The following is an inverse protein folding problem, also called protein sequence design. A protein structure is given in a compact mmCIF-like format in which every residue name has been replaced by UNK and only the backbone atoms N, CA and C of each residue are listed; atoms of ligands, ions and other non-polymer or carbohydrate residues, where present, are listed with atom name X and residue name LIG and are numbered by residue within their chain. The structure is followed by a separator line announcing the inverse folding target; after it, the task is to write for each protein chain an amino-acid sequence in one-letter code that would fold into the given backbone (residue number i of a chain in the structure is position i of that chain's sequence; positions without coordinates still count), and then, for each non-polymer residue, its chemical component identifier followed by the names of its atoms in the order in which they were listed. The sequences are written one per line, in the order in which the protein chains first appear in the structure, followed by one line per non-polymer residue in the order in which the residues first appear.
data_IF_748799590818
#
_entry.id   IF_748799590818
#
_cell.length_a   1.000
_cell.length_b   1.000
_cell.length_c   1.000
_cell.angle_alpha   90.00
_cell.angle_beta   90.00
_cell.angle_gamma   90.00
#
_symmetry.space_group_name_H-M   'P 1'
#
loop_
_entity.id
_entity.type
_entity.pdbx_description
1 polymer ?
#
# COMPACT_ATOMS: atom_id res chain seq x y z
N UNK A 1 -13.60 -10.47 -1.17
CA UNK A 1 -13.01 -10.48 -2.26
C UNK A 1 -13.18 -9.57 -2.95
N UNK A 2 -12.44 -8.59 -3.86
CA UNK A 2 -12.48 -7.32 -4.58
C UNK A 2 -11.83 -8.28 -6.35
N UNK A 3 -12.67 -8.54 -6.92
CA UNK A 3 -12.25 -9.15 -8.72
C UNK A 3 -12.49 -8.50 -9.83
N UNK A 4 -11.65 -8.14 -10.77
CA UNK A 4 -11.71 -7.75 -12.34
C UNK A 4 -12.22 -6.24 -12.68
N UNK A 5 -11.88 -5.24 -11.46
CA UNK A 5 -11.91 -3.97 -11.24
C UNK A 5 -11.66 -3.21 -12.16
N UNK A 6 -11.72 -2.12 -12.45
CA UNK A 6 -11.24 -1.29 -13.25
C UNK A 6 -11.48 0.12 -13.18
N UNK A 7 -10.30 1.04 -11.97
CA UNK A 7 -10.73 2.30 -11.60
C UNK A 7 -10.34 3.23 -12.57
N UNK A 8 -10.83 4.18 -13.19
CA UNK A 8 -10.47 5.42 -14.05
C UNK A 8 -10.54 6.85 -13.82
N UNK A 9 -10.98 6.67 -12.36
CA UNK A 9 -11.77 7.75 -11.32
C UNK A 9 -10.38 8.70 -11.20
N UNK A 10 -10.17 9.95 -11.42
CA UNK A 10 -9.01 10.79 -10.32
C UNK A 10 -9.73 10.92 -8.82
N UNK A 11 -8.82 10.97 -7.95
CA UNK A 11 -9.18 10.78 -6.84
C UNK A 11 -8.60 11.96 -6.34
N UNK A 12 -8.83 12.44 -5.25
CA UNK A 12 -8.61 14.20 -4.48
C UNK A 12 -8.47 13.75 -3.31
N UNK A 13 -7.93 13.68 -2.05
CA UNK A 13 -8.26 12.63 -1.50
C UNK A 13 -7.81 13.91 -0.14
N UNK A 14 -8.53 14.35 0.60
CA UNK A 14 -7.70 15.29 2.20
C UNK A 14 -7.97 14.30 3.06
N UNK A 15 -6.79 14.71 4.34
CA UNK A 15 -7.25 14.33 5.71
C UNK A 15 -7.14 15.80 6.34
N UNK A 16 -7.72 15.70 7.53
CA UNK A 16 -7.60 16.82 8.36
C UNK A 16 -6.12 16.39 9.06
N UNK A 17 -5.68 17.67 9.28
CA UNK A 17 -3.96 17.65 10.09
C UNK A 17 -4.46 17.44 11.30
N UNK A 18 -4.47 16.16 11.88
CA UNK A 18 -5.03 15.66 12.96
C UNK A 18 -3.76 14.42 13.13
N UNK A 19 -2.64 14.88 13.38
CA UNK A 19 -1.87 13.99 14.14
C UNK A 19 -1.64 12.95 14.70
N UNK A 20 -2.86 12.52 15.26
CA UNK A 20 -3.22 11.18 16.06
C UNK A 20 -4.06 9.87 15.21
N UNK A 21 -4.88 10.31 14.22
CA UNK A 21 -5.08 9.11 13.26
C UNK A 21 -4.27 9.07 11.87
N UNK A 22 -4.28 7.72 12.13
CA UNK A 22 -3.77 7.21 10.30
C UNK A 22 -5.05 7.59 9.45
N UNK A 23 -4.51 7.50 8.03
CA UNK A 23 -5.67 7.79 7.05
C UNK A 23 -4.47 7.30 5.83
N UNK A 24 -5.32 7.01 5.46
CA UNK A 24 -4.93 5.60 4.49
C UNK A 24 -6.04 6.20 2.96
N UNK A 25 -5.58 6.19 1.46
CA UNK A 25 -5.93 6.62 0.22
C UNK A 25 -5.72 5.43 -0.41
N UNK A 26 -6.14 4.54 -1.27
CA UNK A 26 -6.29 4.03 -2.39
C UNK A 26 -6.88 3.62 -3.23
N UNK A 27 -7.22 4.08 -4.92
CA UNK A 27 -8.43 3.75 -5.78
C UNK A 27 -9.26 2.71 -5.57
N UNK A 28 -8.46 1.58 -5.14
CA UNK A 28 -9.69 -0.20 -4.44
C UNK A 28 -10.28 0.03 -3.58
N UNK A 29 -9.39 0.13 -2.54
CA UNK A 29 -9.24 0.07 -0.74
C UNK A 29 -8.76 0.94 -0.21
N UNK A 30 -9.30 1.81 0.59
CA UNK A 30 -8.73 2.69 1.51
C UNK A 30 -7.54 1.91 2.44
N UNK A 31 -8.29 0.75 3.22
CA UNK A 31 -7.85 0.11 4.06
C UNK A 31 -7.94 -1.67 4.14
N UNK A 32 -7.59 -2.80 4.54
CA UNK A 32 -7.70 -3.87 4.78
C UNK A 32 -6.98 -4.28 6.28
N UNK A 33 -8.26 -4.64 7.10
CA UNK A 33 -7.97 -5.18 8.29
C UNK A 33 -8.23 -6.82 8.76
N UNK A 34 -8.66 -7.29 7.62
CA UNK A 34 -9.00 -8.52 8.03
C UNK A 34 -8.55 -9.52 7.00
N UNK A 35 -8.67 -10.87 6.75
CA UNK A 35 -8.45 -11.58 5.41
C UNK A 35 -9.31 -11.42 4.18
N UNK A 36 -8.61 -11.17 3.38
CA UNK A 36 -9.07 -11.11 1.72
C UNK A 36 -8.10 -10.84 0.57
N UNK A 37 -8.69 -10.34 -0.63
CA UNK A 37 -8.06 -10.71 -1.73
C UNK A 37 -8.56 -9.97 -2.34
N UNK A 38 -7.45 -9.18 -3.21
CA UNK A 38 -7.98 -8.44 -4.39
C UNK A 38 -6.90 -8.61 -5.86
N UNK A 39 -8.00 -9.02 -6.46
CA UNK A 39 -7.40 -9.94 -7.69
C UNK A 39 -8.07 -8.80 -9.18
N UNK A 40 -6.86 -9.29 -10.25
CA UNK A 40 -6.63 -8.73 -11.49
C UNK A 40 -7.60 -6.91 -11.00
N UNK A 41 -7.59 -6.48 -10.64
CA UNK A 41 -7.66 -4.97 -10.37
C UNK A 41 -6.84 -3.95 -11.06
N UNK A 42 -6.64 -2.64 -11.78
CA UNK A 42 -6.58 -1.98 -12.34
C UNK A 42 -6.82 -0.41 -11.89
N UNK A 43 -5.40 0.19 -11.40
CA UNK A 43 -6.11 1.89 -11.49
C UNK A 43 -5.18 2.27 -12.82
N UNK A 44 -5.92 3.16 -12.84
CA UNK A 44 -5.61 4.13 -14.37
C UNK A 44 -6.21 5.64 -14.22
N UNK A 45 -6.42 5.70 -13.40
CA UNK A 45 -6.85 7.08 -12.35
C UNK A 45 -5.70 7.88 -11.38
N UNK A 46 -5.49 8.90 -11.64
CA UNK A 46 -4.40 10.08 -10.88
C UNK A 46 -4.79 9.97 -9.41
N UNK A 47 -4.04 9.65 -8.23
CA UNK A 47 -4.30 10.01 -7.08
C UNK A 47 -3.60 10.70 -6.63
N UNK A 48 -4.49 12.42 -6.12
CA UNK A 48 -4.15 12.86 -5.16
C UNK A 48 -4.08 13.38 -3.94
N UNK A 49 -3.31 13.07 -2.56
CA UNK A 49 -3.79 12.75 -1.54
C UNK A 49 -2.85 13.46 -0.44
N UNK A 50 -3.78 13.92 0.77
CA UNK A 50 -2.87 14.62 1.77
C UNK A 50 -2.87 13.86 3.26
N UNK A 51 -3.28 12.62 2.52
CA UNK A 51 -3.20 10.75 3.49
C UNK A 51 -1.99 10.76 4.18
N UNK A 52 -2.05 9.98 5.25
CA UNK A 52 -0.50 9.73 5.46
C UNK A 52 0.15 7.71 4.95
N UNK A 53 -0.61 7.52 4.44
CA UNK A 53 -0.27 6.12 3.34
C UNK A 53 -1.15 6.43 1.84
N UNK A 54 -0.58 6.19 1.03
CA UNK A 54 -1.10 6.11 -0.51
C UNK A 54 -0.87 5.23 -1.05
N UNK A 55 -1.32 4.64 -1.52
CA UNK A 55 -1.26 3.50 -2.65
C UNK A 55 -1.81 3.42 -3.78
N UNK A 56 -1.29 3.19 -4.70
CA UNK A 56 -2.24 3.09 -6.52
C UNK A 56 -3.39 2.56 -6.10
N UNK A 57 -3.41 1.33 -5.59
CA UNK A 57 -4.95 0.57 -5.40
C UNK A 57 -5.55 0.20 -3.57
N UNK A 58 -4.24 0.25 -2.65
CA UNK A 58 -4.25 -0.10 -1.60
C UNK A 58 -3.54 0.91 -0.66
N UNK A 59 -4.34 1.58 -0.02
CA UNK A 59 -3.70 2.41 0.61
C UNK A 59 -3.33 1.75 1.74
N UNK A 60 -3.75 0.63 2.56
CA UNK A 60 -2.85 0.19 3.47
C UNK A 60 -3.87 -1.00 4.03
N UNK A 61 -2.52 -2.06 4.30
CA UNK A 61 -3.04 -3.29 4.82
C UNK A 61 -2.69 -3.63 6.26
N UNK A 62 -3.43 -3.65 7.28
CA UNK A 62 -3.08 -3.69 9.17
C UNK A 62 -3.63 -5.05 8.91
N UNK A 63 -2.69 -6.25 9.65
CA UNK A 63 -3.37 -7.54 10.10
C UNK A 63 -3.00 -7.31 11.62
N UNK A 64 -3.54 -6.42 12.19
CA UNK A 64 -3.08 -6.27 13.76
C UNK A 64 -3.93 -7.16 14.48
N UNK A 65 -3.48 -8.06 14.89
CA UNK A 65 -4.68 -9.06 15.67
C UNK A 65 -4.97 -8.44 17.09
N UNK A 66 -5.17 -7.46 17.41
CA UNK A 66 -6.21 -6.86 18.20
C UNK A 66 -7.52 -7.89 18.81
N UNK A 67 -8.29 -8.29 17.84
CA UNK A 67 -9.48 -8.87 18.34
C UNK A 67 -9.25 -10.42 17.39
N UNK A 68 -8.97 -11.45 18.33
CA UNK A 68 -9.53 -12.59 18.49
C UNK A 68 -8.82 -13.55 16.97
N UNK A 69 -7.57 -14.35 17.97
CA UNK A 69 -6.54 -14.44 17.46
C UNK A 69 -6.69 -16.51 16.81
N UNK A 70 -7.33 -16.67 16.49
CA UNK A 70 -7.20 -18.15 16.57
C UNK A 70 -7.39 -18.74 14.73
N UNK A 71 -7.23 -17.73 14.02
CA UNK A 71 -7.17 -17.81 12.78
C UNK A 71 -6.30 -17.08 12.16
N UNK A 72 -4.91 -17.77 11.19
CA UNK A 72 -4.05 -17.18 10.33
C UNK A 72 -4.77 -16.06 9.26
N UNK A 73 -4.56 -15.06 8.83
CA UNK A 73 -4.81 -13.96 8.15
C UNK A 73 -4.07 -13.57 7.07
N UNK A 74 -4.97 -14.37 5.71
CA UNK A 74 -4.17 -13.88 4.57
C UNK A 74 -4.61 -13.29 3.64
N UNK A 75 -3.38 -12.12 3.42
CA UNK A 75 -4.48 -10.63 2.57
C UNK A 75 -3.58 -11.79 0.81
N UNK A 76 -3.92 -11.30 -0.40
CA UNK A 76 -3.68 -12.22 -1.16
C UNK A 76 -4.12 -10.75 -2.17
N UNK A 77 -2.86 -10.23 -2.91
CA UNK A 77 -2.90 -8.96 -4.24
C UNK A 77 -2.44 -9.35 -5.22
N UNK A 78 -3.08 -10.15 -6.13
CA UNK A 78 -2.95 -10.75 -7.31
C UNK A 78 -3.17 -10.32 -8.55
N UNK A 79 -2.28 -10.34 -9.33
CA UNK A 79 -2.77 -9.88 -11.39
C UNK A 79 -2.88 -8.23 -11.36
N UNK A 80 -2.66 -7.39 -10.38
CA UNK A 80 -2.98 -6.13 -10.24
C UNK A 80 -1.78 -5.16 -10.59
N UNK A 81 -2.47 -4.32 -11.27
CA UNK A 81 -1.71 -3.05 -12.46
C UNK A 81 -2.27 -1.83 -11.83
N UNK A 82 -1.37 -0.74 -11.45
CA UNK A 82 -1.53 1.30 -11.71
C UNK A 82 -0.91 1.54 -12.48
N UNK A 83 -1.92 2.10 -13.14
CA UNK A 83 -1.45 2.98 -15.26
C UNK A 83 -1.35 4.26 -14.21
N UNK A 84 -2.02 4.57 -13.11
CA UNK A 84 -2.04 5.88 -12.61
C UNK A 84 -0.77 6.50 -11.77
N UNK A 85 -0.84 7.88 -11.87
CA UNK A 85 0.12 8.57 -11.10
C UNK A 85 -0.54 8.40 -9.45
N UNK A 86 0.60 8.43 -8.21
CA UNK A 86 -0.07 8.45 -7.05
C UNK A 86 1.11 10.22 -6.32
N UNK A 87 0.18 10.83 -6.20
CA UNK A 87 1.14 11.99 -5.24
C UNK A 87 0.64 12.04 -3.84
N UNK A 88 1.36 12.30 -3.18
CA UNK A 88 1.40 12.07 -1.68
C UNK A 88 2.09 13.85 -1.22
N UNK A 89 1.17 14.23 -0.75
CA UNK A 89 1.15 15.62 -0.26
C UNK A 89 1.19 16.28 1.15
N UNK A 90 1.21 14.85 1.64
CA UNK A 90 1.05 14.81 3.29
C UNK A 90 2.58 15.70 4.06
N UNK A 91 1.92 16.60 4.51
CA UNK A 91 2.83 17.91 5.43
C UNK A 91 3.40 17.59 6.91
N UNK A 92 3.55 16.81 7.50
CA UNK A 92 3.64 16.30 9.17
C UNK A 92 4.91 15.33 9.40
N UNK A 93 5.99 15.85 10.23
CA UNK A 93 7.07 14.98 10.67
C UNK A 93 6.38 13.77 11.41
N UNK A 94 5.92 12.69 10.76
CA UNK A 94 5.30 11.43 10.94
C UNK A 94 6.24 10.13 9.87
N UNK A 95 5.30 9.03 10.22
CA UNK A 95 6.07 8.28 9.10
C UNK A 95 4.94 8.13 8.18
N UNK A 96 4.93 8.28 6.78
CA UNK A 96 4.31 8.13 5.96
C UNK A 96 4.72 7.71 4.50
N UNK A 97 4.53 6.98 3.38
CA UNK A 97 4.58 6.56 2.20
C UNK A 97 3.71 6.09 1.13
N UNK A 98 4.26 6.11 0.22
CA UNK A 98 3.68 5.99 -0.95
C UNK A 98 3.94 4.80 -1.70
N UNK A 99 3.00 4.02 -2.06
CA UNK A 99 3.41 2.81 -3.15
C UNK A 99 2.72 2.87 -4.51
N UNK A 100 2.88 2.02 -5.56
CA UNK A 100 2.23 2.23 -6.48
C UNK A 100 0.84 1.27 -6.31
N UNK A 101 1.53 0.46 -5.85
CA UNK A 101 0.45 -1.00 -5.62
C UNK A 101 -0.50 -0.61 -4.31
N UNK A 102 0.87 -0.71 -2.98
CA UNK A 102 -0.05 -0.49 -1.41
C UNK A 102 0.77 0.12 -0.89
N UNK A 103 -0.08 1.14 0.06
CA UNK A 103 0.84 2.40 0.39
C UNK A 103 1.57 1.76 1.86
N UNK A 104 1.10 1.24 2.66
CA UNK A 104 1.59 0.95 3.57
C UNK A 104 1.37 -0.69 4.02
N UNK A 105 1.62 -1.57 4.93
CA UNK A 105 1.90 -2.88 5.28
C UNK A 105 2.05 -2.47 6.63
N UNK A 106 1.38 -2.94 7.64
CA UNK A 106 1.67 -3.31 8.93
C UNK A 106 1.50 -4.38 9.66
N UNK A 107 2.28 -5.24 9.84
CA UNK A 107 2.18 -6.71 10.03
C UNK A 107 2.21 -6.81 11.81
N UNK A 108 2.22 -5.73 12.39
CA UNK A 108 1.80 -5.68 13.64
C UNK A 108 1.26 -6.60 14.63
N UNK A 109 1.64 -7.64 14.94
CA UNK A 109 1.44 -8.57 16.16
C UNK A 109 2.16 -8.45 17.44
N UNK A 110 1.26 -7.56 18.49
CA UNK A 110 1.29 -7.57 19.73
C UNK A 110 1.39 -8.88 20.44
N UNK A 111 1.01 -9.88 19.48
CA UNK A 111 0.59 -11.09 19.87
C UNK A 111 1.50 -12.07 19.38
N UNK A 112 2.46 -12.87 19.67
CA UNK A 112 3.37 -13.67 19.21
C UNK A 112 2.39 -15.05 18.50
N UNK A 113 1.26 -15.31 18.75
CA UNK A 113 0.53 -16.19 18.22
C UNK A 113 -0.82 -16.16 17.28
N UNK A 114 -0.49 -14.35 16.30
CA UNK A 114 -0.44 -14.25 15.11
C UNK A 114 0.01 -14.54 13.89
N UNK A 115 -0.10 -15.27 13.09
CA UNK A 115 0.08 -15.43 11.77
C UNK A 115 -0.18 -14.72 10.97
N UNK A 116 -0.07 -13.45 10.30
CA UNK A 116 -0.34 -12.50 9.20
C UNK A 116 0.48 -13.13 8.02
N UNK A 117 -0.49 -14.22 7.00
CA UNK A 117 0.38 -14.05 5.62
C UNK A 117 -0.21 -12.46 4.95
N UNK A 118 1.03 -12.31 3.80
CA UNK A 118 0.44 -11.57 2.56
C UNK A 118 1.40 -12.31 1.41
N UNK A 119 0.35 -11.83 0.71
CA UNK A 119 1.01 -12.60 -0.53
C UNK A 119 0.82 -11.58 -1.76
N UNK A 120 1.81 -11.02 -2.31
CA UNK A 120 1.53 -10.10 -3.32
C UNK A 120 2.18 -10.51 -4.93
N UNK A 121 1.56 -11.16 -5.62
CA UNK A 121 1.79 -11.58 -7.24
C UNK A 121 1.33 -11.53 -8.43
N UNK A 122 2.40 -11.65 -9.18
CA UNK A 122 1.59 -11.06 -10.61
C UNK A 122 1.65 -9.44 -10.66
N UNK A 123 1.69 -8.45 -9.59
CA UNK A 123 1.81 -6.90 -9.72
C UNK A 123 2.32 -6.03 -10.51
N UNK A 124 1.91 -5.40 -11.22
CA UNK A 124 2.76 -4.51 -11.96
C UNK A 124 2.04 -2.67 -11.87
N UNK A 125 3.50 -1.75 -12.30
CA UNK A 125 3.48 -0.82 -12.62
C UNK A 125 3.95 -0.25 -13.72
N UNK A 126 3.29 0.18 -14.92
CA UNK A 126 3.65 0.84 -16.26
C UNK A 126 3.42 2.16 -16.16
N UNK A 127 4.30 3.15 -16.47
CA UNK A 127 4.61 4.60 -16.79
C UNK A 127 3.29 5.07 -15.68
N UNK A 128 4.06 5.47 -14.45
CA UNK A 128 3.60 5.84 -13.13
C UNK A 128 4.46 6.87 -12.60
N UNK A 129 4.10 8.09 -12.33
CA UNK A 129 4.66 9.17 -11.14
C UNK A 129 4.15 8.58 -9.75
N UNK A 130 5.35 8.56 -9.55
CA UNK A 130 5.08 8.41 -7.33
C UNK A 130 5.92 9.50 -7.41
N UNK A 131 5.28 10.68 -6.65
CA UNK A 131 5.70 11.56 -6.09
C UNK A 131 5.13 11.82 -4.48
N UNK A 132 5.74 12.14 -3.98
CA UNK A 132 6.11 12.61 -2.47
C UNK A 132 6.34 14.05 -1.98
N UNK A 133 5.37 14.82 -1.74
CA UNK A 133 6.09 16.08 -0.88
C UNK A 133 7.12 15.97 0.14
N UNK A 134 6.88 15.09 0.87
CA UNK A 134 7.75 15.28 2.23
C UNK A 134 7.42 13.32 2.60
N UNK A 135 7.76 12.66 1.42
CA UNK A 135 7.64 10.87 2.13
C UNK A 135 9.13 11.08 2.22
N UNK A 136 8.91 9.86 3.62
CA UNK A 136 9.94 9.32 4.11
C UNK A 136 10.28 8.10 2.98
N UNK A 137 9.14 6.95 2.64
CA UNK A 137 9.37 6.00 2.37
C UNK A 137 8.12 5.96 0.97
N UNK A 138 9.02 5.10 -0.20
CA UNK A 138 8.18 4.99 -1.39
C UNK A 138 9.22 4.16 -2.27
N UNK A 139 7.85 3.05 -2.62
CA UNK A 139 8.44 2.42 -4.07
C UNK A 139 7.30 1.79 -4.70
N UNK A 140 7.97 1.66 -6.18
CA UNK A 140 6.76 0.73 -7.05
C UNK A 140 5.89 0.16 -6.74
N UNK A 141 6.20 -1.15 -5.75
CA UNK A 141 4.91 -1.76 -5.42
C UNK A 141 4.24 -1.68 -3.94
N UNK A 142 5.40 -2.03 -2.58
CA UNK A 142 4.90 -1.26 -1.41
C UNK A 142 5.36 -0.63 -0.97
N UNK A 143 4.99 0.73 -0.67
CA UNK A 143 5.88 1.91 -0.04
C UNK A 143 6.53 1.51 1.21
N UNK A 144 5.50 1.03 2.41
CA UNK A 144 6.53 0.65 3.65
C UNK A 144 6.03 -0.89 4.14
N UNK A 145 6.78 -1.34 4.61
CA UNK A 145 6.56 -3.06 5.67
C UNK A 145 6.93 -2.57 6.84
N UNK A 146 6.00 -2.36 7.92
CA UNK A 146 6.53 -2.07 9.29
C UNK A 146 5.50 -3.47 9.80
N UNK A 147 6.99 -3.32 11.62
CA UNK A 147 6.56 -4.53 11.97
C UNK A 147 6.36 -5.74 11.15
N UNK A 148 7.43 -6.47 10.43
CA UNK A 148 7.20 -7.58 9.94
C UNK A 148 7.82 -8.58 11.01
N UNK A 149 7.19 -8.95 12.21
CA UNK A 149 7.66 -10.08 12.99
C UNK A 149 7.56 -11.60 12.70
N UNK A 150 6.21 -11.40 11.69
CA UNK A 150 5.97 -13.01 11.45
C UNK A 150 5.96 -12.98 9.71
N UNK A 151 6.75 -12.30 8.75
CA UNK A 151 6.76 -12.17 7.45
C UNK A 151 7.15 -13.53 6.96
N UNK A 152 7.55 -14.17 8.39
CA UNK A 152 8.32 -15.32 7.24
C UNK A 152 7.28 -16.45 5.94
N UNK A 153 6.12 -15.34 6.20
CA UNK A 153 4.98 -16.15 5.07
C UNK A 153 4.61 -14.82 4.08
N UNK A 154 5.39 -13.88 4.39
CA UNK A 154 4.74 -12.91 3.74
C UNK A 154 5.90 -12.86 2.20
N UNK A 155 4.80 -12.95 0.95
CA UNK A 155 5.76 -12.79 -0.56
C UNK A 155 5.24 -12.15 -1.47
N UNK A 156 6.43 -11.64 -1.88
CA UNK A 156 6.43 -10.64 -3.27
C UNK A 156 6.98 -11.40 -4.27
N UNK A 157 6.34 -11.95 -5.24
CA UNK A 157 6.51 -12.46 -6.26
C UNK A 157 6.16 -12.06 -7.67
N UNK A 158 7.19 -12.65 -8.58
CA UNK A 158 6.59 -12.18 -9.88
C UNK A 158 6.19 -10.65 -10.49
N UNK A 159 6.37 -9.52 -9.12
CA UNK A 159 6.08 -8.22 -9.56
C UNK A 159 7.41 -7.62 -10.30
N UNK A 160 6.54 -6.39 -11.19
CA UNK A 160 7.60 -5.90 -11.53
C UNK A 160 7.14 -4.52 -11.92
N UNK A 161 7.98 -3.16 -12.25
CA UNK A 161 7.95 -1.86 -12.39
C UNK A 161 8.86 -1.46 -13.65
N UNK A 162 7.66 -0.90 -13.99
CA UNK A 162 8.27 0.16 -15.54
C UNK A 162 8.13 1.03 -15.43
N UNK A 163 9.18 2.14 -16.09
CA UNK A 163 8.84 3.67 -16.41
C UNK A 163 8.62 4.38 -15.04
N UNK A 164 8.65 4.46 -14.08
CA UNK A 164 8.63 5.00 -12.59
C UNK A 164 9.18 5.73 -12.68
N UNK A 165 8.95 7.11 -12.18
CA UNK A 165 9.75 8.51 -11.37
C UNK A 165 9.65 8.20 -10.26
N UNK A 166 10.81 7.95 -9.24
CA UNK A 166 10.32 7.99 -7.66
C UNK A 166 11.11 9.67 -7.55
N UNK A 167 10.68 10.09 -6.07
CA UNK A 167 11.27 11.52 -5.29
C UNK A 167 12.72 11.22 -5.65
N UNK A 168 12.95 12.66 -5.16
CA UNK A 168 14.10 12.71 -4.95
C UNK A 168 15.29 12.57 -3.70
N UNK A 169 14.28 12.32 -2.74
CA UNK A 169 14.38 12.20 -1.20
C UNK A 169 13.30 11.16 -0.52
N UNK A 170 14.17 10.64 0.81
CA UNK A 170 13.54 9.84 1.36
C UNK A 170 14.14 8.67 1.19
N UNK A 171 13.75 7.69 1.32
CA UNK A 171 14.35 5.81 1.36
C UNK A 171 13.25 5.52 0.31
N UNK A 172 13.96 5.28 -0.69
CA UNK A 172 13.27 4.56 -1.89
C UNK A 172 13.66 2.83 -2.60
N UNK A 173 12.78 2.74 -2.97
CA UNK A 173 12.88 0.96 -3.70
C UNK A 173 12.15 0.84 -4.83
N UNK A 174 12.48 -0.06 -5.99
CA UNK A 174 11.91 -0.49 -6.99
C UNK A 174 10.87 -1.35 -6.65
N UNK A 175 10.13 -1.91 -5.99
CA UNK A 175 9.89 -2.96 -5.57
C UNK A 175 9.23 -2.53 -4.15
N UNK A 176 10.01 -2.30 -2.89
CA UNK A 176 9.22 -2.69 -1.19
C UNK A 176 10.85 -1.74 -0.67
N UNK A 177 9.89 -0.56 0.10
CA UNK A 177 10.59 0.05 0.95
C UNK A 177 10.35 -0.53 2.20
N UNK A 178 11.52 -0.49 3.25
CA UNK A 178 11.57 -1.03 4.80
C UNK A 178 12.05 -0.04 5.50
#
# INVERSE_FOLDING_TARGET
VIKNLTSKVNISASSINDNTSNTYTGSIVGRIITAGTVENCVNKGAIKSTTQFVGGLIGAIQLDGKNDLTENKKVIVEACANEGDVVNNFNVNKTFSVGGIIGFVNGNSSNANCKSDLEVKGCCINSATLSLLYAKYSAGIIGLIQNPRDVNQSKVTACWVKNITLPTSGSRASIVSS
#
